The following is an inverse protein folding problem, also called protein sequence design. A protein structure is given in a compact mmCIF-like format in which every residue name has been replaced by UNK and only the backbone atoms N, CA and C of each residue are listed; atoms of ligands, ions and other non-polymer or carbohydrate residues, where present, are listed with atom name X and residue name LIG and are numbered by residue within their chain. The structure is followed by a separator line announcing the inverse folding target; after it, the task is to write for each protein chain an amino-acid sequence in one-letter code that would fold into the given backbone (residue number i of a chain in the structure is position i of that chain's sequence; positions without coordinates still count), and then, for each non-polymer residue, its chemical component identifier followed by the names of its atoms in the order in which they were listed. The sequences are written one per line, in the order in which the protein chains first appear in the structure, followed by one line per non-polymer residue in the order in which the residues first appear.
data_IF_265402288426
#
_entry.id   IF_265402288426
#
_cell.length_a   1.000
_cell.length_b   1.000
_cell.length_c   1.000
_cell.angle_alpha   90.00
_cell.angle_beta   90.00
_cell.angle_gamma   90.00
#
_symmetry.space_group_name_H-M   'P 1'
#
loop_
_entity.id
_entity.type
_entity.pdbx_description
1 polymer ?
#
# COMPACT_ATOMS: atom_id res chain seq x y z
N UNK A 1 25.09 -17.43 -29.91
CA UNK A 1 25.45 -17.76 -28.29
C UNK A 1 25.56 -16.84 -27.71
N UNK A 2 26.71 -15.74 -27.80
CA UNK A 2 26.89 -15.34 -26.82
C UNK A 2 26.47 -14.17 -26.88
N UNK A 3 25.18 -13.63 -27.56
CA UNK A 3 23.67 -12.85 -27.16
C UNK A 3 23.57 -13.49 -25.76
N UNK A 4 22.79 -14.68 -26.13
CA UNK A 4 22.00 -15.60 -25.20
C UNK A 4 22.72 -15.05 -23.84
N UNK A 5 23.80 -15.45 -23.37
CA UNK A 5 24.66 -15.04 -21.94
C UNK A 5 24.97 -13.77 -21.72
N UNK A 6 24.66 -12.80 -22.53
CA UNK A 6 24.70 -11.30 -22.36
C UNK A 6 23.18 -10.63 -21.64
N UNK A 7 22.26 -11.75 -22.13
CA UNK A 7 20.78 -11.48 -22.06
C UNK A 7 20.51 -12.02 -20.67
N UNK A 8 20.91 -13.32 -20.42
CA UNK A 8 20.40 -13.66 -19.21
C UNK A 8 21.55 -13.23 -17.81
N UNK A 9 22.87 -12.44 -18.15
CA UNK A 9 23.48 -11.59 -17.31
C UNK A 9 22.52 -10.07 -16.76
N UNK A 10 22.19 -9.81 -18.36
CA UNK A 10 20.90 -8.77 -17.91
C UNK A 10 19.95 -8.92 -16.88
N UNK A 11 19.03 -10.00 -17.46
CA UNK A 11 17.92 -10.65 -16.81
C UNK A 11 18.44 -10.50 -15.24
N UNK A 12 19.21 -11.31 -14.82
CA UNK A 12 20.22 -11.12 -13.64
C UNK A 12 20.37 -10.08 -12.86
N UNK A 13 20.97 -9.23 -13.40
CA UNK A 13 20.93 -7.61 -12.87
C UNK A 13 19.73 -7.03 -12.62
N UNK A 14 18.90 -7.24 -12.97
CA UNK A 14 17.51 -6.38 -13.15
C UNK A 14 16.67 -7.51 -12.17
N UNK A 15 16.82 -8.86 -12.01
CA UNK A 15 15.33 -9.61 -11.59
C UNK A 15 16.13 -9.81 -10.03
N UNK A 16 17.45 -9.89 -9.63
CA UNK A 16 17.89 -10.31 -8.17
C UNK A 16 17.71 -9.57 -7.00
N UNK A 17 17.49 -7.94 -7.31
CA UNK A 17 17.08 -7.06 -6.47
C UNK A 17 15.62 -7.36 -6.22
N UNK A 18 14.99 -7.50 -7.14
CA UNK A 18 13.82 -7.63 -7.10
C UNK A 18 13.28 -9.35 -6.02
N UNK A 19 13.77 -9.73 -6.64
CA UNK A 19 13.52 -11.41 -5.83
C UNK A 19 13.42 -10.85 -4.75
N UNK A 20 14.92 -9.88 -4.32
CA UNK A 20 15.03 -10.20 -2.59
C UNK A 20 14.02 -8.65 -2.22
N UNK A 21 13.32 -7.76 -2.59
CA UNK A 21 12.09 -7.02 -2.17
C UNK A 21 11.14 -8.31 -2.26
N UNK A 22 10.67 -9.26 -3.16
CA UNK A 22 9.37 -10.28 -2.73
C UNK A 22 9.74 -11.09 -1.75
N UNK A 23 11.39 -11.74 -1.37
CA UNK A 23 11.54 -12.49 -0.15
C UNK A 23 11.10 -11.70 1.12
N UNK A 24 11.71 -10.23 1.15
CA UNK A 24 11.21 -9.91 1.99
C UNK A 24 10.29 -9.56 2.54
N UNK A 25 8.87 -9.00 1.95
CA UNK A 25 7.64 -9.54 1.63
C UNK A 25 6.82 -10.25 2.07
N UNK A 26 7.41 -11.34 1.92
CA UNK A 26 7.10 -12.57 2.08
C UNK A 26 7.75 -13.98 3.50
N UNK A 27 8.45 -12.36 4.29
CA UNK A 27 8.90 -12.89 5.53
C UNK A 27 7.76 -12.79 6.30
N UNK A 28 7.09 -14.44 6.84
CA UNK A 28 5.57 -13.54 7.61
C UNK A 28 6.40 -13.47 9.36
N UNK A 29 7.69 -13.43 9.70
CA UNK A 29 7.97 -13.57 11.09
C UNK A 29 8.30 -11.67 11.30
N UNK A 30 8.42 -11.09 10.34
CA UNK A 30 8.83 -9.66 9.92
C UNK A 30 7.88 -8.84 9.51
N UNK A 31 7.11 -8.06 9.78
CA UNK A 31 6.22 -6.92 9.25
C UNK A 31 6.67 -6.49 7.86
N UNK A 32 6.34 -6.84 6.71
CA UNK A 32 7.15 -5.80 5.92
C UNK A 32 6.93 -4.30 5.42
N UNK A 33 5.53 -4.24 5.53
CA UNK A 33 4.80 -2.94 5.57
C UNK A 33 5.56 -1.67 5.77
N UNK A 34 6.35 -1.48 6.97
CA UNK A 34 7.35 -0.38 7.04
C UNK A 34 9.18 -0.36 6.45
N UNK A 35 8.95 -0.86 5.43
CA UNK A 35 10.34 -1.81 4.82
C UNK A 35 10.12 -1.77 3.12
N UNK A 36 8.76 -2.34 2.64
CA UNK A 36 8.76 -2.22 1.37
C UNK A 36 8.55 -1.42 0.24
N UNK A 37 8.41 -0.21 0.73
CA UNK A 37 8.53 1.56 0.35
C UNK A 37 10.56 1.80 -0.08
N UNK A 38 11.21 1.48 0.97
CA UNK A 38 12.16 1.76 0.76
C UNK A 38 12.96 0.31 0.34
N UNK A 39 12.44 -1.10 0.39
CA UNK A 39 13.30 -2.02 -0.49
C UNK A 39 13.25 -1.69 -2.04
N UNK A 40 11.89 -1.32 -2.15
CA UNK A 40 11.82 -0.34 -3.64
C UNK A 40 12.54 0.30 -4.06
N UNK A 41 13.36 1.29 -3.41
CA UNK A 41 14.38 2.06 -3.66
C UNK A 41 15.49 1.55 -3.99
N UNK A 42 15.88 0.95 -2.85
CA UNK A 42 16.91 0.21 -3.03
C UNK A 42 17.31 -1.16 -4.15
N UNK A 43 16.42 -1.48 -4.38
CA UNK A 43 16.00 -2.54 -5.76
C UNK A 43 16.82 -1.41 -6.80
N UNK A 44 15.89 -0.46 -7.05
CA UNK A 44 16.17 0.50 -8.39
C UNK A 44 17.61 1.27 -8.60
N UNK A 45 18.08 1.35 -6.91
CA UNK A 45 19.60 1.85 -6.60
C UNK A 45 20.59 0.49 -7.49
N UNK A 46 20.28 -0.49 -6.97
CA UNK A 46 20.80 -1.72 -7.14
C UNK A 46 21.17 -2.27 -8.41
N UNK A 47 19.97 -1.88 -9.22
CA UNK A 47 20.07 -2.25 -10.76
C UNK A 47 20.90 -1.02 -11.51
N UNK A 48 20.80 0.07 -10.83
CA UNK A 48 21.31 1.35 -11.50
C UNK A 48 22.73 1.20 -11.50
N UNK A 49 23.44 0.28 -10.23
CA UNK A 49 24.48 0.22 -9.96
C UNK A 49 25.37 -0.62 -10.43
N UNK A 50 24.29 -2.08 -11.09
CA UNK A 50 24.41 -2.75 -11.86
C UNK A 50 25.05 -2.65 -13.21
N UNK A 51 24.55 -1.73 -13.50
CA UNK A 51 24.58 -0.88 -14.75
C UNK A 51 25.92 0.14 -14.64
N UNK A 52 26.73 0.64 -13.95
CA UNK A 52 27.71 1.52 -13.88
C UNK A 52 26.65 3.24 -14.16
N UNK A 53 25.64 3.12 -13.66
CA UNK A 53 24.84 4.33 -13.77
C UNK A 53 24.41 4.98 -15.63
N UNK A 54 24.38 3.52 -16.10
CA UNK A 54 23.86 3.92 -17.75
C UNK A 54 22.42 3.48 -17.80
N UNK A 55 21.95 5.03 -17.66
CA UNK A 55 20.56 4.91 -18.18
C UNK A 55 20.43 4.33 -18.78
N UNK A 56 20.73 4.08 -20.36
CA UNK A 56 20.16 3.67 -21.62
C UNK A 56 19.84 2.27 -21.36
N UNK A 57 20.55 1.25 -20.60
CA UNK A 57 20.10 -0.03 -20.02
C UNK A 57 18.87 -0.16 -19.07
N UNK A 58 18.74 0.92 -17.95
CA UNK A 58 17.49 0.43 -16.94
C UNK A 58 16.37 1.77 -16.84
N UNK A 59 16.54 2.30 -17.97
CA UNK A 59 15.01 3.28 -18.08
C UNK A 59 13.98 2.22 -18.49
N UNK A 60 14.14 2.20 -19.29
CA UNK A 60 12.68 1.15 -19.90
C UNK A 60 12.18 0.19 -18.41
N UNK A 61 13.49 -0.99 -17.68
CA UNK A 61 13.31 -1.25 -16.60
C UNK A 61 12.34 -0.60 -15.69
N UNK A 62 13.06 0.73 -15.18
CA UNK A 62 12.45 1.84 -14.25
C UNK A 62 10.74 1.73 -15.09
N UNK A 63 10.64 2.03 -15.99
CA UNK A 63 9.22 2.59 -16.52
C UNK A 63 8.51 1.58 -16.19
N UNK A 64 8.65 0.15 -16.24
CA UNK A 64 7.95 -0.82 -16.19
C UNK A 64 7.37 -1.77 -14.37
N UNK A 65 9.20 -0.96 -14.10
CA UNK A 65 8.78 -1.09 -12.34
C UNK A 65 7.51 -0.07 -11.73
N UNK A 66 8.08 1.25 -12.01
CA UNK A 66 7.23 2.19 -11.63
C UNK A 66 5.70 2.05 -12.26
N UNK A 67 5.18 1.79 -13.22
CA UNK A 67 4.42 1.10 -13.60
C UNK A 67 3.66 0.32 -13.06
N UNK A 68 4.19 -0.97 -12.78
CA UNK A 68 3.89 -1.86 -11.86
C UNK A 68 3.50 -1.06 -10.38
N UNK A 69 4.48 -0.59 -10.24
CA UNK A 69 4.23 -0.34 -8.63
C UNK A 69 2.99 0.90 -8.27
N UNK A 70 2.91 1.59 -8.81
CA UNK A 70 1.28 2.66 -9.22
C UNK A 70 0.10 1.74 -9.57
N UNK A 71 0.36 0.80 -10.45
CA UNK A 71 -1.10 0.31 -10.56
C UNK A 71 -1.36 -1.30 -9.91
N UNK A 72 -0.66 -2.34 -9.27
CA UNK A 72 -0.22 -3.05 -8.86
C UNK A 72 0.47 -3.44 -7.72
N UNK A 73 1.01 -2.89 -6.90
CA UNK A 73 1.65 -3.10 -5.94
C UNK A 73 1.81 -1.72 -4.54
N UNK A 74 1.92 -0.39 -5.25
CA UNK A 74 1.61 0.58 -4.58
C UNK A 74 0.29 0.98 -3.51
N UNK A 75 0.09 0.71 -2.41
CA UNK A 75 -0.89 1.25 -1.64
C UNK A 75 -0.67 2.18 -0.57
N UNK A 76 -1.43 3.11 -0.14
CA UNK A 76 -1.44 4.05 0.37
C UNK A 76 -0.84 3.08 2.52
N UNK A 77 -1.18 2.27 2.27
CA UNK A 77 -0.46 1.60 3.61
C UNK A 77 1.24 1.69 3.34
N UNK A 78 1.42 1.13 2.50
CA UNK A 78 3.60 1.55 1.87
C UNK A 78 3.89 2.71 2.00
N UNK A 79 3.27 3.66 1.47
CA UNK A 79 3.52 5.12 1.79
C UNK A 79 3.90 5.07 3.40
N UNK A 80 2.30 5.35 4.35
CA UNK A 80 2.22 5.49 5.49
C UNK A 80 3.41 4.62 6.55
N UNK A 81 3.11 3.42 6.25
CA UNK A 81 4.12 2.43 6.79
C UNK A 81 5.65 3.10 6.94
N UNK A 82 6.26 3.48 5.52
CA UNK A 82 7.41 4.00 5.30
C UNK A 82 7.62 5.29 6.18
N UNK A 83 6.39 6.13 6.10
CA UNK A 83 6.19 7.30 6.89
C UNK A 83 7.03 7.13 8.07
N UNK A 84 6.22 6.15 8.70
CA UNK A 84 5.80 5.74 10.17
C UNK A 84 6.56 5.09 10.72
N UNK A 85 7.89 4.37 9.93
CA UNK A 85 8.58 3.76 10.20
C UNK A 85 10.12 4.67 10.98
N UNK A 86 10.30 4.82 11.90
CA UNK A 86 11.27 5.09 12.96
C UNK A 86 12.73 5.38 12.35
N UNK A 87 13.02 4.28 11.87
CA UNK A 87 14.52 4.27 11.05
C UNK A 87 14.77 4.83 9.95
N UNK A 88 13.12 4.87 8.99
CA UNK A 88 13.78 5.91 7.78
C UNK A 88 12.88 7.32 8.05
N UNK A 89 12.05 7.52 8.72
CA UNK A 89 11.49 9.03 8.89
C UNK A 89 12.40 9.80 9.62
N UNK A 90 13.26 9.13 10.52
CA UNK A 90 13.74 10.52 11.26
C UNK A 90 15.84 10.60 10.88
N UNK A 91 15.68 9.22 9.72
CA UNK A 91 17.34 9.71 9.14
C UNK A 91 17.40 10.42 7.84
N UNK A 92 16.09 10.72 7.22
CA UNK A 92 15.62 11.08 5.37
C UNK A 92 14.31 12.19 6.05
N UNK A 93 14.89 13.17 5.82
CA UNK A 93 14.06 14.70 6.05
C UNK A 93 13.45 14.99 4.70
N UNK A 94 13.32 14.03 3.29
CA UNK A 94 12.97 14.26 2.08
C UNK A 94 11.29 13.66 2.60
N UNK A 95 11.08 12.73 3.71
CA UNK A 95 9.70 11.54 3.92
C UNK A 95 9.04 12.90 4.31
N UNK A 96 9.08 13.74 5.27
CA UNK A 96 8.47 14.23 5.57
C UNK A 96 7.51 15.41 4.76
N UNK A 97 8.14 15.49 3.40
CA UNK A 97 7.06 16.67 2.45
C UNK A 97 7.45 16.16 1.24
N UNK A 98 7.20 14.73 1.44
CA UNK A 98 6.91 13.68 -0.14
C UNK A 98 5.80 13.69 -0.16
N UNK A 99 4.87 14.48 -1.35
CA UNK A 99 3.34 14.27 -1.47
C UNK A 99 2.61 13.24 -1.26
N UNK A 100 3.64 11.65 -2.16
CA UNK A 100 2.83 10.78 -2.45
C UNK A 100 2.48 10.16 -1.15
N UNK A 101 3.95 10.46 0.11
CA UNK A 101 4.10 9.80 1.51
C UNK A 101 2.99 10.22 2.24
N UNK A 102 2.77 11.60 2.64
CA UNK A 102 1.94 12.47 2.91
C UNK A 102 0.22 12.25 2.57
N UNK A 103 0.34 11.69 1.12
CA UNK A 103 -1.29 11.87 1.09
C UNK A 103 -1.35 10.26 1.63
N UNK A 104 -0.59 9.31 1.75
CA UNK A 104 -0.82 7.68 1.68
C UNK A 104 -0.97 7.81 3.51
N UNK A 105 -0.23 8.29 4.12
CA UNK A 105 -0.79 8.47 5.41
C UNK A 105 -1.85 9.04 6.40
N UNK A 106 -2.42 10.16 4.93
CA UNK A 106 -3.54 10.77 5.34
C UNK A 106 -4.67 9.79 5.06
N UNK A 107 -4.86 9.18 3.93
CA UNK A 107 -5.60 8.44 3.66
C UNK A 107 -5.62 7.49 4.63
N UNK A 108 -4.48 7.01 4.96
CA UNK A 108 -4.28 5.69 6.04
C UNK A 108 -5.41 6.12 7.23
N UNK A 109 -5.36 7.45 7.82
CA UNK A 109 -5.72 7.86 9.13
C UNK A 109 -7.30 7.99 8.64
N UNK A 110 -7.80 8.64 7.79
CA UNK A 110 -8.64 9.03 7.79
C UNK A 110 -9.77 7.58 7.57
N UNK A 111 -9.15 6.67 7.08
CA UNK A 111 -10.20 4.85 7.00
C UNK A 111 -9.87 4.23 8.29
N UNK A 112 -8.57 4.77 8.79
CA UNK A 112 -8.82 3.76 10.17
C UNK A 112 -9.20 4.36 11.30
N UNK A 113 -9.42 6.13 11.46
CA UNK A 113 -9.78 6.19 12.14
C UNK A 113 -11.61 5.85 12.84
N UNK A 114 -12.14 5.83 13.90
CA UNK A 114 -13.67 5.64 14.10
C UNK A 114 -13.97 7.05 14.35
N UNK A 115 -13.72 8.01 14.09
CA UNK A 115 -13.94 9.29 14.33
C UNK A 115 -13.57 10.32 13.71
N UNK A 116 -13.75 11.68 13.35
CA UNK A 116 -12.91 12.75 13.26
C UNK A 116 -12.26 13.41 14.38
N UNK A 117 -12.87 13.39 16.02
CA UNK A 117 -12.01 13.33 17.51
C UNK A 117 -10.82 12.72 17.64
N UNK A 118 -10.81 11.47 16.67
CA UNK A 118 -9.71 10.38 16.76
C UNK A 118 -8.84 10.76 15.54
N UNK A 119 -9.43 11.47 14.80
CA UNK A 119 -8.35 11.98 13.86
C UNK A 119 -7.70 13.29 14.10
N UNK A 120 -8.03 14.33 14.68
CA UNK A 120 -7.41 15.47 15.39
C UNK A 120 -6.53 14.97 16.56
N UNK A 121 -7.36 14.37 17.55
CA UNK A 121 -5.83 13.78 18.39
C UNK A 121 -4.82 12.96 17.51
N UNK A 122 -4.77 12.34 16.27
CA UNK A 122 -4.06 11.59 15.73
C UNK A 122 -2.96 12.57 15.28
N UNK A 123 -3.53 13.84 14.26
CA UNK A 123 -2.93 14.80 14.18
C UNK A 123 -1.99 15.54 15.10
N UNK A 124 -2.57 16.04 16.51
CA UNK A 124 -1.49 16.57 17.00
C UNK A 124 -0.82 15.92 17.55
N UNK A 125 -0.91 14.42 17.63
CA UNK A 125 0.35 13.39 18.34
C UNK A 125 1.10 13.18 17.27
N UNK A 126 0.49 13.30 15.63
CA UNK A 126 1.92 13.01 14.77
C UNK A 126 2.96 14.25 14.82
N UNK A 127 2.62 15.45 15.15
CA UNK A 127 3.63 16.24 15.22
C UNK A 127 4.52 16.07 16.31
N UNK A 128 3.75 15.31 17.69
CA UNK A 128 5.17 14.74 18.74
C UNK A 128 5.81 14.10 18.11
N UNK A 129 5.27 13.15 17.17
CA UNK A 129 6.62 12.02 16.91
C UNK A 129 7.21 12.76 15.66
N UNK A 130 6.90 13.62 14.73
CA UNK A 130 7.94 14.46 13.92
C UNK A 130 8.77 15.10 14.73
N UNK A 131 8.32 15.79 15.69
CA UNK A 131 9.38 16.84 16.22
C UNK A 131 10.65 16.01 17.27
N UNK A 132 10.29 14.77 17.42
CA UNK A 132 10.79 14.00 18.33
C UNK A 132 10.77 14.58 19.56
N UNK A 133 9.57 15.05 20.07
CA UNK A 133 9.46 15.18 21.32
C UNK A 133 9.17 14.39 22.65
N UNK A 134 8.76 14.56 23.54
CA UNK A 134 8.27 13.57 24.52
C UNK A 134 9.67 12.57 24.66
N UNK A 135 8.92 11.49 25.02
CA UNK A 135 9.73 10.29 25.08
C UNK A 135 10.84 9.99 23.83
N UNK A 136 10.20 9.98 22.27
CA UNK A 136 11.18 10.34 21.18
C UNK A 136 12.49 10.92 20.94
N UNK A 137 12.57 12.19 22.27
CA UNK A 137 13.95 12.93 22.33
C UNK A 137 15.33 11.87 23.38
N UNK A 138 14.59 10.78 23.89
CA UNK A 138 15.41 10.58 24.97
C UNK A 138 16.41 9.51 23.90
N UNK A 139 18.13 9.87 24.69
CA UNK A 139 19.16 9.26 23.76
C UNK A 139 19.07 7.60 23.49
N UNK A 140 18.48 6.95 24.21
CA UNK A 140 17.92 5.36 24.74
C UNK A 140 16.94 5.14 23.14
N UNK A 141 15.95 5.63 23.24
CA UNK A 141 14.63 5.64 22.37
C UNK A 141 15.78 6.15 20.95
N UNK A 142 16.15 7.28 20.59
CA UNK A 142 16.64 7.51 19.06
C UNK A 142 17.77 6.19 18.91
N UNK A 143 18.51 5.71 19.39
CA UNK A 143 19.44 4.68 19.33
C UNK A 143 18.54 3.53 18.83
N UNK A 144 17.29 3.09 19.50
CA UNK A 144 16.66 2.29 19.32
C UNK A 144 16.13 2.21 18.25
N UNK A 145 15.92 2.83 17.39
CA UNK A 145 15.29 3.64 16.50
C UNK A 145 15.68 2.55 14.99
N UNK A 146 17.03 1.74 15.15
CA UNK A 146 17.71 1.36 13.86
C UNK A 146 17.85 -0.06 14.40
N UNK A 147 17.56 -0.60 16.10
CA UNK A 147 17.18 -2.04 16.28
C UNK A 147 16.39 -2.62 16.97
N UNK A 148 15.22 -2.05 16.92
CA UNK A 148 13.84 -2.88 16.83
C UNK A 148 13.31 -2.68 15.69
N UNK A 149 12.30 -3.34 15.91
CA UNK A 149 11.45 -3.30 14.82
C UNK A 149 10.22 -2.24 15.15
N UNK A 150 10.17 -1.66 13.65
CA UNK A 150 8.90 -0.53 13.96
C UNK A 150 7.47 -0.39 14.74
N UNK A 151 7.48 -1.87 14.88
CA UNK A 151 5.79 -2.22 15.58
C UNK A 151 6.36 -2.43 16.96
N UNK A 152 7.54 -2.94 17.11
CA UNK A 152 8.12 -3.23 18.62
C UNK A 152 9.11 -1.51 19.36
N UNK A 153 9.31 -0.99 18.48
CA UNK A 153 9.67 0.36 18.87
C UNK A 153 8.48 1.21 19.37
N UNK A 154 7.29 1.58 18.42
CA UNK A 154 5.80 1.86 18.42
C UNK A 154 5.46 1.55 20.29
N UNK A 155 5.30 0.40 20.22
CA UNK A 155 4.78 -0.46 21.34
C UNK A 155 5.42 -0.10 22.39
N UNK A 156 7.12 0.19 22.37
CA UNK A 156 7.72 0.42 23.59
C UNK A 156 7.54 2.19 23.83
N UNK A 157 7.54 3.17 23.52
CA UNK A 157 7.78 3.98 23.19
C UNK A 157 6.88 5.13 23.01
N UNK A 158 5.55 5.12 22.73
CA UNK A 158 4.29 5.27 22.30
C UNK A 158 3.42 5.20 23.11
N UNK A 159 3.79 5.20 24.31
CA UNK A 159 2.52 5.96 25.60
C UNK A 159 2.27 7.12 25.40
N UNK A 160 3.33 7.88 24.85
CA UNK A 160 2.66 9.60 24.91
C UNK A 160 1.79 9.91 23.34
N UNK A 161 1.92 9.04 22.49
CA UNK A 161 0.70 8.92 21.41
C UNK A 161 0.16 8.19 21.47
N UNK A 162 -1.05 7.63 22.05
CA UNK A 162 -1.21 6.37 22.41
C UNK A 162 -2.53 6.44 20.98
N UNK A 163 -3.20 7.01 20.64
CA UNK A 163 -3.76 6.78 19.30
C UNK A 163 -3.75 6.58 17.87
N UNK A 164 -2.08 7.54 18.00
CA UNK A 164 -1.38 7.05 16.72
C UNK A 164 -0.71 5.54 16.88
N UNK A 165 -0.13 5.38 18.07
CA UNK A 165 0.70 4.40 18.38
C UNK A 165 -0.39 2.94 17.68
N UNK A 166 -1.45 3.02 18.07
CA UNK A 166 -2.16 2.28 18.29
C UNK A 166 -2.46 2.02 16.41
N UNK A 167 -2.35 3.37 15.83
CA UNK A 167 -2.78 3.01 14.64
C UNK A 167 -1.48 2.27 13.98
N UNK A 168 -0.19 2.96 14.14
CA UNK A 168 0.71 2.53 13.84
C UNK A 168 1.05 1.17 14.13
N UNK A 169 0.99 0.44 15.19
CA UNK A 169 1.00 -0.68 15.46
C UNK A 169 0.32 -1.47 14.86
N UNK A 170 -1.78 -1.37 14.31
CA UNK A 170 -2.29 -1.98 13.47
C UNK A 170 -1.65 -2.38 12.04
N UNK A 171 -1.09 -0.54 11.65
CA UNK A 171 -0.62 -0.69 9.98
C UNK A 171 0.42 -1.33 9.92
N UNK A 172 1.15 -1.42 10.48
CA UNK A 172 2.77 -1.85 10.22
C UNK A 172 2.89 -3.37 10.41
N UNK A 173 1.60 -3.93 11.29
CA UNK A 173 1.64 -5.23 11.53
C UNK A 173 0.82 -6.12 10.39
N UNK A 174 -0.15 -5.78 9.75
CA UNK A 174 -0.38 -5.94 8.65
C UNK A 174 0.67 -6.73 7.25
N UNK A 175 0.21 -7.89 7.16
CA UNK A 175 1.08 -8.18 5.86
C UNK A 175 1.36 -7.92 4.53
N UNK A 176 2.17 -7.69 4.08
CA UNK A 176 2.28 -7.14 2.74
C UNK A 176 1.71 -8.17 1.37
N UNK A 177 1.73 -9.29 1.73
CA UNK A 177 1.32 -10.35 0.34
C UNK A 177 -0.15 -10.86 0.44
N UNK A 178 -0.90 -10.67 -1.09
CA UNK A 178 -2.19 -11.43 -0.99
C UNK A 178 -2.30 -12.67 -0.95
N UNK A 179 -1.32 -13.14 -0.27
CA UNK A 179 -1.40 -15.07 -0.01
C UNK A 179 -2.35 -15.05 1.49
N UNK A 180 -1.65 -14.45 2.33
CA UNK A 180 -2.19 -14.02 3.50
C UNK A 180 -3.79 -13.89 3.47
N UNK A 181 -3.91 -12.63 2.34
CA UNK A 181 -5.19 -11.70 1.94
C UNK A 181 -6.07 -12.99 1.51
N UNK A 182 -5.52 -14.27 0.94
CA UNK A 182 -6.74 -15.28 0.10
C UNK A 182 -7.57 -16.20 0.85
N UNK A 183 -6.66 -16.76 2.45
CA UNK A 183 -7.31 -17.10 3.43
C UNK A 183 -8.57 -16.29 4.04
N UNK A 184 -8.25 -15.03 3.65
CA UNK A 184 -9.60 -14.29 4.41
C UNK A 184 -10.94 -14.05 3.40
N UNK A 185 -11.43 -14.61 2.25
CA UNK A 185 -12.24 -15.27 1.40
C UNK A 185 -12.97 -16.20 1.47
N UNK A 186 -12.28 -17.21 2.51
CA UNK A 186 -13.24 -18.49 2.78
C UNK A 186 -13.87 -18.01 3.80
N UNK A 187 -14.84 -18.70 3.35
CA UNK A 187 -16.13 -19.17 4.85
C UNK A 187 -15.59 -20.11 5.37
N UNK A 188 -15.68 -19.99 7.04
CA UNK A 188 -15.68 -21.09 7.99
C UNK A 188 -16.62 -22.19 7.67
N UNK A 189 -16.12 -23.22 8.03
CA UNK A 189 -17.04 -24.28 7.86
C UNK A 189 -18.69 -24.28 8.17
N UNK A 190 -18.29 -23.00 9.37
CA UNK A 190 -19.72 -23.11 9.80
C UNK A 190 -20.07 -21.87 8.89
N UNK A 191 -20.14 -21.26 7.96
CA UNK A 191 -20.71 -20.50 7.22
C UNK A 191 -20.42 -18.74 7.52
N UNK A 192 -19.88 -18.56 8.37
CA UNK A 192 -19.73 -16.86 8.74
C UNK A 192 -18.70 -16.62 8.17
N UNK A 193 -18.92 -15.43 7.49
CA UNK A 193 -17.84 -14.23 6.88
C UNK A 193 -16.79 -13.61 7.82
N UNK A 194 -15.55 -13.99 7.78
CA UNK A 194 -14.64 -13.46 8.64
C UNK A 194 -14.36 -12.01 8.59
N UNK A 195 -14.82 -11.55 7.51
CA UNK A 195 -15.01 -9.69 7.24
C UNK A 195 -15.20 -9.03 8.79
N UNK A 196 -16.04 -9.50 9.53
CA UNK A 196 -16.54 -8.76 10.69
C UNK A 196 -15.28 -9.17 11.63
N UNK A 197 -14.46 -10.41 12.24
CA UNK A 197 -13.72 -10.58 12.88
C UNK A 197 -12.87 -9.78 13.14
N UNK A 198 -12.12 -9.97 14.62
CA UNK A 198 -11.13 -8.60 14.54
C UNK A 198 -9.55 -9.11 14.10
N UNK A 199 -8.71 -8.63 13.43
CA UNK A 199 -7.31 -8.95 12.86
C UNK A 199 -6.86 -9.58 14.42
N UNK A 200 -6.58 -9.21 15.19
CA UNK A 200 -6.29 -9.36 16.61
C UNK A 200 -7.15 -9.46 17.96
N UNK A 201 -6.99 -10.69 18.88
CA UNK A 201 -7.71 -10.92 19.79
C UNK A 201 -8.39 -9.49 20.72
N UNK A 202 -7.06 -8.81 20.52
CA UNK A 202 -7.00 -7.63 21.41
C UNK A 202 -7.12 -6.35 20.84
N UNK A 203 -7.83 -6.11 19.65
CA UNK A 203 -8.07 -5.25 19.00
C UNK A 203 -8.93 -4.75 18.37
N UNK A 204 -9.90 -3.66 17.89
CA UNK A 204 -10.45 -3.22 17.64
C UNK A 204 -10.91 -3.18 15.97
N UNK A 205 -9.31 -3.38 15.30
CA UNK A 205 -9.28 -3.58 13.55
C UNK A 205 -10.09 -4.35 13.07
N UNK A 206 -11.09 -4.57 12.02
CA UNK A 206 -11.73 -5.77 11.69
C UNK A 206 -10.98 -5.87 10.36
N UNK A 207 -10.83 -7.21 9.62
CA UNK A 207 -10.79 -7.55 8.16
C UNK A 207 -11.64 -6.41 7.49
N UNK A 208 -12.80 -6.35 7.79
CA UNK A 208 -13.57 -4.88 6.57
C UNK A 208 -12.47 -3.87 6.48
N UNK A 209 -11.90 -3.12 7.84
CA UNK A 209 -11.12 -2.22 7.63
C UNK A 209 -9.60 -2.45 7.00
N UNK A 210 -9.29 -3.43 7.45
CA UNK A 210 -7.85 -3.96 6.26
C UNK A 210 -8.14 -4.56 5.06
N UNK A 211 -9.45 -4.30 4.59
CA UNK A 211 -9.42 -4.60 3.21
C UNK A 211 -10.20 -3.48 2.33
N UNK A 212 -10.92 -2.95 2.86
CA UNK A 212 -11.20 -1.51 2.53
C UNK A 212 -9.73 -0.30 2.24
N UNK A 213 -9.42 -0.82 3.65
CA UNK A 213 -7.26 -0.11 3.43
C UNK A 213 -6.76 -0.77 2.32
N UNK A 214 -6.19 -1.38 2.31
CA UNK A 214 -5.95 -2.48 1.25
C UNK A 214 -5.98 -2.43 -0.03
N UNK A 215 -7.14 -2.19 0.08
CA UNK A 215 -7.62 -2.39 -1.68
C UNK A 215 -7.69 -3.65 -2.21
N UNK A 216 -8.12 -4.79 -1.69
CA UNK A 216 -7.90 -5.83 -2.24
C UNK A 216 -9.43 -6.19 -3.26
N UNK A 217 -10.74 -4.77 -2.90
CA UNK A 217 -11.99 -5.09 -4.00
C UNK A 217 -11.04 -4.13 -5.04
N UNK A 218 -10.30 -3.46 -5.41
CA UNK A 218 -10.34 -2.34 -6.10
C UNK A 218 -9.81 -3.68 -7.64
N UNK A 219 -9.94 -2.92 -8.99
CA UNK A 219 -10.08 -4.04 -9.70
C UNK A 219 -8.17 -4.21 -10.38
N UNK A 220 -7.81 -5.41 -10.11
CA UNK A 220 -6.23 -5.51 -10.31
C UNK A 220 -6.20 -5.28 -11.83
N UNK A 221 -5.54 -4.31 -12.35
CA UNK A 221 -5.77 -3.58 -13.71
C UNK A 221 -4.50 -4.87 -14.28
N UNK A 222 -4.80 -5.61 -15.09
CA UNK A 222 -3.91 -6.60 -16.07
C UNK A 222 -3.23 -5.24 -17.03
N UNK A 223 -2.20 -4.97 -17.00
CA UNK A 223 -1.07 -4.33 -18.22
C UNK A 223 -1.29 -5.66 -19.25
N UNK A 224 -0.97 -6.96 -19.65
CA UNK A 224 -1.35 -7.68 -20.88
C UNK A 224 -1.71 -7.11 -21.65
N UNK A 225 -3.71 -6.45 -21.17
CA UNK A 225 -5.28 -6.14 -22.13
C UNK A 225 -4.58 -5.05 -22.58
N UNK A 226 -4.05 -3.96 -22.26
CA UNK A 226 -4.22 -2.65 -22.47
C UNK A 226 -3.06 -2.44 -23.54
N UNK A 227 -2.54 -3.44 -24.70
CA UNK A 227 -2.38 -3.36 -26.14
C UNK A 227 -3.09 -4.04 -26.78
N UNK A 228 -4.43 -4.92 -26.17
CA UNK A 228 -5.36 -5.61 -27.01
C UNK A 228 -6.56 -4.22 -27.60
N UNK A 229 -6.84 -3.29 -26.87
CA UNK A 229 -7.06 -2.40 -26.64
C UNK A 229 -7.05 -0.87 -27.71
N UNK A 230 -6.19 -0.72 -27.91
CA UNK A 230 -4.95 0.23 -29.19
C UNK A 230 -5.34 -0.64 -30.38
N UNK A 231 -5.26 -2.08 -30.59
CA UNK A 231 -5.18 -2.69 -32.13
C UNK A 231 -6.61 -3.00 -32.54
N UNK A 232 -7.71 -2.77 -31.76
CA UNK A 232 -9.24 -3.10 -32.01
C UNK A 232 -9.82 -2.09 -32.42
N UNK A 233 -9.48 -0.86 -32.56
CA UNK A 233 -9.95 -0.19 -33.27
C UNK A 233 -10.37 -0.06 -34.70
N UNK A 234 -9.61 -0.58 -35.69
CA UNK A 234 -10.15 -1.15 -36.79
C UNK A 234 -10.68 -2.74 -37.07
N UNK A 235 -11.86 -2.74 -37.18
CA UNK A 235 -13.00 -3.75 -38.26
C UNK A 235 -14.10 -3.79 -37.05
N UNK A 236 -15.13 -3.78 -37.95
CA UNK A 236 -16.68 -4.30 -37.57
C UNK A 236 -16.94 -5.82 -37.62
N UNK A 237 -17.57 -6.31 -36.46
CA UNK A 237 -18.72 -7.33 -36.14
C UNK A 237 -18.88 -7.76 -35.37
N UNK A 238 -20.02 -7.93 -34.74
CA UNK A 238 -20.89 -8.55 -33.72
C UNK A 238 -20.27 -9.94 -33.33
N UNK A 239 -20.45 -10.47 -31.98
CA UNK A 239 -21.59 -10.83 -31.25
C UNK A 239 -21.46 -11.45 -29.47
N UNK A 240 -22.01 -11.55 -28.75
CA UNK A 240 -22.73 -12.64 -27.73
C UNK A 240 -21.49 -11.83 -26.60
N UNK A 241 -22.53 -11.98 -25.32
CA UNK A 241 -23.98 -12.12 -24.92
C UNK A 241 -24.26 -11.07 -23.76
N UNK A 242 -25.31 -10.77 -23.87
CA UNK A 242 -25.97 -9.70 -22.99
C UNK A 242 -26.55 -10.83 -22.31
N UNK A 243 -26.52 -10.50 -20.60
CA UNK A 243 -27.49 -10.82 -19.38
C UNK A 243 -28.47 -9.90 -19.10
N UNK A 244 -29.54 -9.93 -19.03
CA UNK A 244 -30.61 -9.00 -19.29
C UNK A 244 -30.73 -8.37 -17.68
N UNK A 245 -30.33 -6.88 -17.42
CA UNK A 245 -31.72 -6.48 -16.57
C UNK A 245 -33.09 -5.74 -16.97
N UNK A 246 -33.64 -6.68 -16.31
CA UNK A 246 -35.05 -6.13 -16.19
C UNK A 246 -35.23 -4.55 -15.80
N UNK A 247 -35.60 -4.04 -16.34
CA UNK A 247 -36.42 -2.30 -16.11
C UNK A 247 -37.42 -2.23 -16.04
N UNK A 248 -38.13 -2.15 -14.50
CA UNK A 248 -39.23 -1.35 -14.04
C UNK A 248 -39.81 -0.20 -14.60
N UNK A 249 -40.62 -0.51 -15.71
CA UNK A 249 -41.67 0.47 -15.75
C UNK A 249 -42.65 0.87 -14.91
N UNK A 250 -42.53 1.92 -13.73
CA UNK A 250 -44.01 2.67 -13.60
C UNK A 250 -43.93 3.90 -13.97
N UNK A 251 -44.72 4.12 -15.19
CA UNK A 251 -45.14 5.86 -15.55
C UNK A 251 -46.50 6.31 -15.01
N UNK A 252 -46.09 7.18 -14.43
CA UNK A 252 -47.54 8.12 -14.15
C UNK A 252 -47.74 9.41 -14.47
N UNK A 253 -48.15 10.32 -14.94
CA UNK A 253 -48.23 11.34 -15.05
C UNK A 253 -47.96 12.63 -14.18
N UNK A 254 -47.99 13.79 -14.36
CA UNK A 254 -48.60 15.03 -14.74
C UNK A 254 -47.69 16.73 -15.06
N UNK A 255 -48.88 17.15 -16.17
CA UNK A 255 -48.60 18.05 -16.61
C UNK A 255 -48.11 19.25 -15.78
N UNK A 256 -47.88 20.16 -16.17
CA UNK A 256 -48.13 21.84 -16.49
C UNK A 256 -47.78 22.95 -15.06
N UNK A 257 -46.87 24.02 -15.39
CA UNK A 257 -46.95 24.99 -15.24
C UNK A 257 -46.45 26.02 -13.96
N UNK A 258 -45.65 27.21 -14.68
CA UNK A 258 -45.12 28.34 -14.01
C UNK A 258 -44.70 28.53 -12.42
N UNK A 259 -43.85 29.22 -11.89
CA UNK A 259 -43.19 30.41 -12.75
C UNK A 259 -41.66 31.09 -11.39
N UNK A 260 -41.03 31.51 -12.23
CA UNK A 260 -40.32 32.84 -11.49
C UNK A 260 -38.96 32.15 -10.67
N UNK A 261 -37.99 32.47 -10.66
CA UNK A 261 -36.69 33.33 -9.84
C UNK A 261 -35.83 32.17 -9.90
#
# INVERSE_FOLDING_TARGET
MASFWSDVVYTLKVIAPLVDVIRMVDNERKPAMGYIYAAMGVAKESIEKAFNSNSSKYKAVFDIIDKRWECQLHHPLHSAGYYLNPEYYYEKPEIENGPKLVRGLRKCIETLSESDEVEDKISVQLAQYKGATGLFGIRVVIRQRMTLAPTEWSKSYGAEIPDLQLLVVKMLSLVCSAFGCKQMGEMREDGEPLQEDLVHEDDDLTWAQVTKVSGVNEPVIYTRRSRLLEDASTSRAQQVVVEDVEEDDENEELEEYFDDI
#
